data_IF_795309795158
#
_entry.id   IF_795309795158
#
_cell.length_a   1.000
_cell.length_b   1.000
_cell.length_c   1.000
_cell.angle_alpha   90.00
_cell.angle_beta   90.00
_cell.angle_gamma   90.00
#
_symmetry.space_group_name_H-M   'P 1'
#
loop_
_entity.id
_entity.type
_entity.pdbx_description
1 polymer ?
#
# COMPACT_ATOMS: atom_id res chain seq x y z
N UNK A 1 5.49 -15.89 24.67
CA UNK A 1 5.07 -14.81 24.35
C UNK A 1 5.44 -14.68 22.91
N UNK A 2 4.21 -14.46 22.21
CA UNK A 2 4.57 -14.68 20.94
C UNK A 2 3.61 -14.23 19.64
N UNK A 3 3.06 -12.92 19.99
CA UNK A 3 2.09 -12.41 19.22
C UNK A 3 2.33 -11.62 18.04
N UNK A 4 3.48 -10.93 17.93
CA UNK A 4 4.06 -10.16 17.14
C UNK A 4 3.86 -10.77 15.38
N UNK A 5 4.33 -11.93 14.79
CA UNK A 5 4.20 -12.42 13.49
C UNK A 5 2.84 -12.25 13.23
N UNK A 6 1.88 -12.68 13.61
CA UNK A 6 0.66 -13.23 13.40
C UNK A 6 0.05 -11.84 13.03
N UNK A 7 -0.11 -10.76 13.95
CA UNK A 7 -0.78 -9.46 13.69
C UNK A 7 -0.54 -8.92 12.88
N UNK A 8 0.63 -8.72 12.07
CA UNK A 8 1.17 -8.26 10.80
C UNK A 8 0.98 -8.96 9.66
N UNK A 9 0.76 -10.40 9.51
CA UNK A 9 0.39 -11.07 8.38
C UNK A 9 -1.43 -10.70 8.30
N UNK A 10 -2.15 -10.38 9.64
CA UNK A 10 -3.35 -10.37 9.70
C UNK A 10 -3.62 -9.09 8.69
N UNK A 11 -2.68 -7.62 9.56
CA UNK A 11 -3.00 -6.64 8.89
C UNK A 11 -2.53 -6.54 7.42
N UNK A 12 -1.69 -7.26 6.92
CA UNK A 12 -1.56 -7.13 5.68
C UNK A 12 -2.45 -7.82 4.53
N UNK A 13 -3.42 -8.79 5.45
CA UNK A 13 -4.65 -9.55 4.71
C UNK A 13 -5.33 -8.43 4.22
N UNK A 14 -5.66 -7.83 5.33
CA UNK A 14 -6.60 -6.74 5.88
C UNK A 14 -6.53 -5.62 4.45
N UNK A 15 -5.07 -5.57 4.52
CA UNK A 15 -4.83 -4.28 3.68
C UNK A 15 -5.02 -4.90 2.48
N UNK A 16 -5.03 -5.89 2.02
CA UNK A 16 -5.07 -6.26 0.57
C UNK A 16 -6.18 -6.72 -0.03
N UNK A 17 -7.13 -6.91 1.04
CA UNK A 17 -8.56 -7.35 0.85
C UNK A 17 -9.21 -6.13 0.26
N UNK A 18 -8.69 -4.77 1.30
CA UNK A 18 -9.71 -3.44 0.94
C UNK A 18 -9.08 -3.03 -0.13
N UNK A 19 -7.87 -2.94 -0.52
CA UNK A 19 -7.40 -2.64 -1.72
C UNK A 19 -8.42 -2.98 -3.01
N UNK A 20 -8.20 -5.03 -2.85
CA UNK A 20 -9.34 -5.66 -4.00
C UNK A 20 -10.76 -4.98 -4.05
N UNK A 21 -11.35 -4.59 -2.79
CA UNK A 21 -12.21 -4.29 -2.17
C UNK A 21 -12.68 -2.62 -2.99
N UNK A 22 -12.15 -2.03 -3.06
CA UNK A 22 -11.93 -0.72 -3.72
C UNK A 22 -11.62 -0.81 -5.50
N UNK A 23 -10.93 -2.41 -5.64
CA UNK A 23 -11.65 -2.19 -7.25
C UNK A 23 -9.32 -2.33 -7.90
N UNK A 24 -8.72 -2.36 -6.87
CA UNK A 24 -7.24 -1.96 -7.53
C UNK A 24 -6.71 -3.47 -7.70
N UNK A 25 -5.74 -3.58 -8.37
CA UNK A 25 -5.41 -5.01 -8.80
C UNK A 25 -4.23 -5.04 -7.51
N UNK A 26 -3.69 -5.89 -6.88
CA UNK A 26 -3.18 -6.51 -5.77
C UNK A 26 -2.30 -7.36 -6.26
N UNK A 27 -0.60 -7.11 -6.47
CA UNK A 27 0.45 -8.37 -6.81
C UNK A 27 0.76 -8.74 -5.37
N UNK A 28 1.44 -10.30 -5.18
CA UNK A 28 1.79 -10.97 -4.30
C UNK A 28 3.27 -10.40 -4.10
N UNK A 29 3.84 -9.86 -4.94
CA UNK A 29 5.16 -9.20 -4.96
C UNK A 29 5.81 -8.16 -4.86
N UNK A 30 6.66 -8.45 -4.05
CA UNK A 30 7.71 -7.05 -3.52
C UNK A 30 7.74 -5.78 -4.62
N UNK A 31 7.85 -6.12 -6.38
CA UNK A 31 7.74 -5.13 -6.78
C UNK A 31 6.18 -5.61 -8.07
N UNK A 32 5.79 -4.55 -8.31
CA UNK A 32 4.65 -5.01 -9.06
C UNK A 32 5.21 -4.27 -10.48
N UNK A 33 5.19 -5.54 -11.45
CA UNK A 33 5.63 -5.12 -12.60
C UNK A 33 5.02 -5.01 -13.53
N UNK A 34 3.60 -4.84 -13.53
CA UNK A 34 2.53 -4.45 -14.61
C UNK A 34 1.76 -2.88 -14.10
N UNK A 35 2.64 -1.96 -13.15
CA UNK A 35 1.66 -0.57 -12.60
C UNK A 35 0.62 -0.86 -11.26
N UNK A 36 0.46 -2.51 -10.97
CA UNK A 36 0.04 -2.47 -9.68
C UNK A 36 0.18 -2.31 -8.34
N UNK A 37 -0.35 -2.17 -7.18
CA UNK A 37 0.28 -2.00 -5.73
C UNK A 37 0.86 -3.16 -5.55
N UNK A 38 2.02 -3.07 -4.68
CA UNK A 38 2.57 -4.09 -3.71
C UNK A 38 2.25 -3.93 -2.75
N UNK A 39 2.18 -5.14 -1.57
CA UNK A 39 1.83 -4.91 -0.10
C UNK A 39 2.38 -6.22 0.62
N UNK A 40 3.20 -5.52 1.26
CA UNK A 40 3.58 -6.27 2.09
C UNK A 40 4.22 -6.00 3.60
N UNK A 41 4.66 -6.81 4.83
CA UNK A 41 4.95 -6.99 6.10
C UNK A 41 6.34 -6.72 6.29
N UNK A 42 6.88 -5.49 6.63
CA UNK A 42 8.21 -5.07 7.20
C UNK A 42 8.26 -5.43 8.31
N UNK A 43 9.16 -6.27 9.62
CA UNK A 43 9.15 -6.29 10.68
C UNK A 43 9.21 -4.78 11.50
N UNK A 44 9.46 -3.99 10.75
CA UNK A 44 10.33 -3.06 11.34
C UNK A 44 9.32 -1.15 11.54
N UNK A 45 8.71 -1.36 10.25
CA UNK A 45 7.89 -0.72 9.69
C UNK A 45 6.52 -0.62 10.16
N UNK A 46 6.00 -1.73 9.45
CA UNK A 46 4.26 -2.59 9.69
C UNK A 46 3.98 -2.74 8.03
N UNK A 47 3.25 -2.61 7.60
CA UNK A 47 2.55 -2.97 6.22
C UNK A 47 2.76 -2.16 5.44
N UNK A 48 3.69 -2.52 3.99
CA UNK A 48 4.15 -1.60 3.40
C UNK A 48 3.09 -1.31 2.04
N UNK A 49 2.82 -0.42 1.75
CA UNK A 49 1.63 -0.60 0.20
C UNK A 49 3.01 0.60 -0.48
N UNK A 50 3.30 -0.03 -1.75
CA UNK A 50 3.78 0.65 -2.40
C UNK A 50 3.55 0.07 -4.06
N UNK A 51 3.55 1.48 -5.39
CA UNK A 51 3.09 1.56 -6.67
C UNK A 51 4.47 0.88 -7.31
N UNK A 52 3.95 0.11 -8.52
CA UNK A 52 4.72 -0.27 -9.60
C UNK A 52 5.46 1.18 -9.86
N UNK A 53 6.62 1.53 -10.09
CA UNK A 53 6.79 2.58 -10.85
C UNK A 53 7.79 1.59 -11.77
N UNK A 54 6.76 1.45 -12.91
CA UNK A 54 7.19 1.14 -14.31
C UNK A 54 8.28 2.89 -14.68
N UNK A 55 9.49 2.70 -14.06
CA UNK A 55 10.70 3.76 -14.12
C UNK A 55 11.36 3.64 -15.52
N UNK A 56 10.94 2.93 -16.22
CA UNK A 56 11.73 2.48 -17.58
C UNK A 56 10.64 2.83 -18.63
N UNK A 57 9.94 4.57 -18.95
CA UNK A 57 9.89 5.17 -20.29
C UNK A 57 8.39 4.72 -20.53
N UNK A 58 7.70 6.42 -20.05
CA UNK A 58 6.43 6.59 -20.60
C UNK A 58 6.01 8.14 -20.26
N UNK A 59 5.22 9.32 -21.57
CA UNK A 59 5.26 10.28 -21.16
C UNK A 59 4.89 10.79 -19.78
N UNK A 60 5.35 12.08 -19.50
CA UNK A 60 5.04 12.94 -18.29
C UNK A 60 3.42 13.16 -17.85
N UNK A 61 2.16 12.53 -18.71
CA UNK A 61 0.80 12.36 -18.19
C UNK A 61 0.78 10.83 -17.36
N UNK A 62 2.11 10.18 -17.60
CA UNK A 62 1.84 9.05 -16.27
C UNK A 62 1.68 9.13 -15.22
N UNK A 63 2.95 9.97 -14.77
CA UNK A 63 3.01 10.68 -13.54
C UNK A 63 2.01 11.19 -12.72
N UNK A 64 1.44 11.95 -13.50
CA UNK A 64 0.27 13.03 -13.16
C UNK A 64 -0.79 11.76 -12.62
N UNK A 65 -1.17 10.80 -13.49
CA UNK A 65 -2.23 9.87 -13.32
C UNK A 65 -2.03 9.08 -12.14
N UNK A 66 -0.95 8.47 -11.68
CA UNK A 66 -0.07 8.17 -10.32
C UNK A 66 -0.47 8.67 -9.17
N UNK A 67 0.11 10.31 -9.61
CA UNK A 67 -0.31 11.03 -8.19
C UNK A 67 -1.66 11.12 -7.59
N UNK A 68 -2.85 11.07 -8.65
CA UNK A 68 -4.25 11.01 -8.12
C UNK A 68 -4.37 9.61 -7.47
N UNK A 69 -4.54 8.80 -8.41
CA UNK A 69 -4.79 7.10 -7.88
C UNK A 69 -3.50 6.86 -6.24
N UNK A 70 -2.29 7.66 -6.48
CA UNK A 70 -2.03 7.83 -5.01
C UNK A 70 -2.84 8.26 -3.68
N UNK A 71 -2.86 9.23 -4.30
CA UNK A 71 -3.89 10.57 -3.58
C UNK A 71 -5.35 9.64 -2.87
N UNK A 72 -5.91 8.82 -4.36
CA UNK A 72 -7.24 8.29 -3.87
C UNK A 72 -7.13 6.95 -2.98
N UNK A 73 -6.25 6.04 -2.96
CA UNK A 73 -5.24 4.83 -2.66
C UNK A 73 -5.01 5.56 -1.28
N UNK A 74 -4.46 6.29 -0.83
CA UNK A 74 -4.25 7.18 0.54
C UNK A 74 -6.02 7.30 1.19
N UNK A 75 -6.38 8.03 0.66
CA UNK A 75 -7.29 8.44 1.46
C UNK A 75 -8.35 7.44 1.61
N UNK A 76 -8.66 6.31 0.50
CA UNK A 76 -9.58 4.69 0.84
C UNK A 76 -8.76 4.37 2.23
N UNK A 77 -7.56 4.01 2.17
CA UNK A 77 -7.04 3.04 2.98
C UNK A 77 -6.83 4.22 4.58
N UNK A 78 -6.60 5.53 4.49
CA UNK A 78 -6.97 6.07 5.74
C UNK A 78 -8.32 6.38 6.32
N UNK A 79 -9.41 6.23 5.44
CA UNK A 79 -10.54 6.18 6.01
C UNK A 79 -11.20 5.11 6.38
N UNK A 80 -10.98 3.90 5.74
CA UNK A 80 -11.33 2.51 6.07
C UNK A 80 -10.22 2.06 7.72
N UNK A 81 -9.11 2.47 7.22
CA UNK A 81 -7.81 1.81 8.20
C UNK A 81 -7.88 2.52 9.98
N UNK A 82 -8.46 3.93 9.79
CA UNK A 82 -8.37 4.63 10.58
C UNK A 82 -9.60 4.08 11.43
N UNK A 83 -10.90 3.94 11.18
CA UNK A 83 -12.11 3.76 11.89
C UNK A 83 -11.57 1.81 12.63
N UNK A 84 -10.67 1.16 11.98
CA UNK A 84 -10.33 0.06 12.75
C UNK A 84 -8.86 0.29 13.50
N UNK A 85 -9.29 1.89 14.19
CA UNK A 85 -7.68 1.79 14.93
C UNK A 85 -6.03 1.74 14.40
N UNK A 86 -6.16 1.12 13.37
CA UNK A 86 -4.71 1.70 12.58
C UNK A 86 -4.48 3.32 12.05
N UNK A 87 -2.68 3.13 11.86
CA UNK A 87 -2.12 4.67 11.32
C UNK A 87 -1.81 4.22 10.03
N UNK A 88 -2.08 5.05 9.04
CA UNK A 88 -1.77 4.96 7.83
C UNK A 88 -0.65 6.68 7.30
N UNK A 89 0.58 6.23 7.11
CA UNK A 89 1.63 7.09 6.98
C UNK A 89 2.40 6.88 5.57
N UNK A 90 2.61 8.65 4.99
CA UNK A 90 2.96 8.50 3.49
C UNK A 90 4.45 8.57 4.12
N UNK A 91 5.54 8.02 3.54
CA UNK A 91 7.14 7.74 3.14
C UNK A 91 7.35 8.97 2.99
N UNK A 92 8.41 9.54 3.37
CA UNK A 92 9.28 10.87 2.96
C UNK A 92 9.57 11.16 1.27
N UNK A 93 9.46 9.53 0.59
CA UNK A 93 9.88 9.77 -0.70
C UNK A 93 8.63 9.80 -1.20
N UNK A 94 7.16 9.55 -0.60
CA UNK A 94 5.99 9.65 -1.20
C UNK A 94 6.10 8.58 -2.22
N UNK A 95 7.04 7.74 -2.33
CA UNK A 95 6.81 5.86 -2.52
C UNK A 95 5.75 5.03 -2.10
N UNK A 96 5.77 5.14 -0.77
CA UNK A 96 5.29 4.28 -0.16
C UNK A 96 4.27 4.79 1.25
N UNK A 97 3.28 3.77 1.09
CA UNK A 97 2.43 3.96 2.32
C UNK A 97 2.67 2.98 3.69
N UNK A 98 2.55 3.09 4.50
CA UNK A 98 3.44 2.71 5.97
C UNK A 98 2.18 2.72 6.61
N UNK A 99 1.47 1.23 6.87
CA UNK A 99 0.30 0.90 7.72
C UNK A 99 0.97 0.36 9.33
N UNK A 100 0.25 0.54 10.20
CA UNK A 100 1.00 0.40 11.43
C UNK A 100 -0.48 0.19 12.05
N UNK A 101 -0.68 -0.80 13.41
CA UNK A 101 -1.59 -1.05 14.00
C UNK A 101 -1.37 0.13 15.25
#
# INVERSE_FOLDING_TARGET
>A
MDTAPTEGLDLEQLVRQELRDAGFTVEPSLMSLDGGLGVWHDPTRGVVVTWGTSAEQRPANHLVKYATIRAAVQLALLTVLSEAGHHVKEDFSGLELIVTS
#
